data_IF_893811134486
#
_entry.id   IF_893811134486
#
_cell.length_a   1.000
_cell.length_b   1.000
_cell.length_c   1.000
_cell.angle_alpha   90.00
_cell.angle_beta   90.00
_cell.angle_gamma   90.00
#
_symmetry.space_group_name_H-M   'P 1'
#
loop_
_entity.id
_entity.type
_entity.pdbx_description
1 polymer ?
#
# COMPACT_ATOMS: atom_id res chain seq x y z
N UNK A 1 -30.14 -24.04 -14.09
CA UNK A 1 -30.92 -24.51 -12.99
C UNK A 1 -29.66 -24.29 -11.99
N UNK A 2 -29.26 -22.92 -11.92
CA UNK A 2 -29.45 -21.46 -11.46
C UNK A 2 -29.88 -21.93 -10.26
N UNK A 3 -28.93 -21.20 -9.27
CA UNK A 3 -28.83 -19.75 -8.17
C UNK A 3 -27.35 -19.82 -8.07
N UNK A 4 -27.08 -18.62 -8.63
CA UNK A 4 -25.80 -17.70 -8.44
C UNK A 4 -26.54 -16.59 -7.10
N UNK A 5 -27.16 -16.51 -6.37
CA UNK A 5 -27.42 -15.33 -5.16
C UNK A 5 -26.37 -14.09 -5.56
N UNK A 6 -26.27 -13.43 -6.14
CA UNK A 6 -25.57 -11.86 -6.54
C UNK A 6 -25.45 -11.47 -4.99
N UNK A 7 -24.69 -11.22 -4.48
CA UNK A 7 -24.13 -10.80 -3.19
C UNK A 7 -24.22 -9.49 -3.68
N UNK A 8 -24.71 -8.68 -2.91
CA UNK A 8 -24.51 -6.91 -3.07
C UNK A 8 -23.33 -6.87 -2.95
N UNK A 9 -22.80 -5.56 -3.94
CA UNK A 9 -21.45 -5.27 -3.94
C UNK A 9 -21.16 -4.24 -2.98
N UNK A 10 -20.09 -5.00 -1.83
CA UNK A 10 -19.31 -4.20 -0.85
C UNK A 10 -17.93 -3.67 -1.27
N UNK A 11 -18.20 -2.32 -0.94
CA UNK A 11 -17.44 -1.30 -1.20
C UNK A 11 -15.75 -1.61 -0.44
N UNK A 12 -14.70 -1.96 -0.68
CA UNK A 12 -13.54 -2.31 0.29
C UNK A 12 -12.85 -0.82 0.50
N UNK A 13 -12.21 -1.08 1.44
CA UNK A 13 -11.64 0.66 2.16
C UNK A 13 -10.39 0.64 1.07
N UNK A 14 -9.92 -0.43 0.43
CA UNK A 14 -8.73 -0.53 -0.51
C UNK A 14 -9.04 -0.06 -1.78
N UNK A 15 -10.08 -0.44 -1.97
CA UNK A 15 -10.64 -0.21 -3.87
C UNK A 15 -11.22 1.45 -3.39
N UNK A 16 -11.96 1.89 -2.44
CA UNK A 16 -12.15 3.22 -2.04
C UNK A 16 -10.65 3.85 -2.21
N UNK A 17 -9.41 3.48 -1.57
CA UNK A 17 -8.47 4.70 -1.68
C UNK A 17 -7.98 4.45 -3.16
N UNK A 18 -7.58 3.52 -3.95
CA UNK A 18 -7.66 3.55 -5.18
C UNK A 18 -8.27 4.46 -6.24
N UNK A 19 -9.95 4.15 -6.20
CA UNK A 19 -10.82 5.17 -6.20
C UNK A 19 -10.60 7.01 -6.06
N UNK A 20 -10.72 6.87 -4.90
CA UNK A 20 -10.81 8.05 -4.32
C UNK A 20 -9.39 9.32 -5.03
N UNK A 21 -8.11 8.19 -4.59
CA UNK A 21 -6.59 9.39 -5.29
C UNK A 21 -6.90 9.50 -6.43
N UNK A 22 -7.06 8.65 -7.12
CA UNK A 22 -6.91 8.83 -8.47
C UNK A 22 -8.07 9.37 -9.38
N UNK A 23 -9.00 10.10 -8.37
CA UNK A 23 -10.25 11.36 -8.68
C UNK A 23 -9.72 12.46 -8.65
N UNK A 24 -8.20 12.55 -7.89
CA UNK A 24 -7.88 13.82 -7.06
C UNK A 24 -6.50 14.85 -8.08
N UNK A 25 -7.03 15.80 -9.05
CA UNK A 25 -6.45 16.78 -9.68
C UNK A 25 -4.74 16.83 -9.48
N UNK A 26 -3.71 15.90 -10.01
CA UNK A 26 -2.49 16.44 -9.43
C UNK A 26 -2.39 18.16 -9.84
N UNK A 27 -2.08 18.70 -8.81
CA UNK A 27 -1.41 19.78 -8.48
C UNK A 27 0.54 19.71 -9.18
N UNK A 28 0.47 19.46 -10.81
CA UNK A 28 1.81 19.52 -11.33
C UNK A 28 2.03 20.74 -11.47
N UNK A 29 3.49 20.98 -10.98
CA UNK A 29 4.19 22.54 -11.70
C UNK A 29 5.34 22.01 -11.83
N UNK A 30 5.84 21.48 -13.30
CA UNK A 30 7.40 21.09 -13.84
C UNK A 30 8.61 22.02 -13.23
N UNK A 31 9.51 21.73 -12.48
CA UNK A 31 10.70 22.30 -12.41
C UNK A 31 11.94 21.17 -12.26
N UNK A 32 12.31 20.53 -12.96
CA UNK A 32 13.71 20.95 -13.88
C UNK A 32 14.68 20.07 -12.34
N UNK A 33 14.80 19.36 -10.90
CA UNK A 33 14.93 18.71 -10.25
C UNK A 33 14.33 17.33 -9.96
N UNK A 34 14.76 16.02 -10.01
CA UNK A 34 14.32 14.99 -9.77
C UNK A 34 13.16 14.57 -9.13
N UNK A 35 11.84 14.67 -9.43
CA UNK A 35 10.66 14.36 -9.11
C UNK A 35 10.16 13.50 -8.01
N UNK A 36 9.79 13.75 -6.87
CA UNK A 36 9.73 12.50 -6.30
C UNK A 36 7.87 12.24 -6.12
N UNK A 37 7.27 11.26 -6.31
CA UNK A 37 5.48 11.14 -6.60
C UNK A 37 5.29 11.97 -5.61
N UNK A 38 4.01 12.40 -5.71
CA UNK A 38 3.63 13.56 -4.94
C UNK A 38 2.70 12.60 -3.32
N UNK A 39 2.31 11.10 -3.39
CA UNK A 39 2.12 10.16 -2.50
C UNK A 39 3.40 9.50 -1.70
N UNK A 40 4.59 9.72 -1.97
CA UNK A 40 6.01 9.31 -1.23
C UNK A 40 6.42 10.70 -0.76
N UNK A 41 6.52 10.24 0.54
CA UNK A 41 7.45 11.55 1.59
C UNK A 41 9.09 10.82 1.40
N UNK A 42 9.63 12.02 1.30
CA UNK A 42 11.40 11.81 1.61
C UNK A 42 11.85 11.90 2.99
N UNK A 43 10.64 11.78 4.20
CA UNK A 43 11.11 11.93 5.50
C UNK A 43 11.35 10.48 5.80
N UNK A 44 11.73 10.09 6.77
CA UNK A 44 12.20 8.27 6.80
C UNK A 44 11.10 7.89 7.78
N UNK A 45 11.01 6.90 7.66
CA UNK A 45 9.44 5.54 8.56
C UNK A 45 10.34 5.62 9.66
N UNK A 46 10.09 6.80 10.48
CA UNK A 46 10.68 6.75 11.90
C UNK A 46 9.73 7.51 12.51
N UNK A 47 9.33 7.07 13.72
CA UNK A 47 8.17 7.61 14.82
C UNK A 47 7.00 7.87 13.79
N UNK A 48 6.25 8.14 14.68
CA UNK A 48 4.40 8.05 14.38
C UNK A 48 4.74 9.14 13.09
N UNK A 49 3.61 8.90 12.04
CA UNK A 49 3.58 9.55 11.02
C UNK A 49 2.47 11.02 11.54
N UNK A 50 2.31 11.73 10.84
CA UNK A 50 1.53 13.01 10.72
C UNK A 50 -0.21 12.37 11.00
N UNK A 51 -0.73 12.67 11.83
CA UNK A 51 -2.30 12.48 12.26
C UNK A 51 -3.38 13.40 12.26
N UNK A 52 -3.61 14.31 11.06
CA UNK A 52 -4.36 14.89 11.42
C UNK A 52 -5.66 15.09 10.21
N UNK A 53 -6.09 15.25 9.97
CA UNK A 53 -7.67 15.06 9.13
C UNK A 53 -6.99 15.13 7.07
N UNK A 54 -6.13 16.02 7.14
CA UNK A 54 -5.73 16.61 6.19
C UNK A 54 -4.63 15.63 5.74
N UNK A 55 -4.14 14.83 6.54
CA UNK A 55 -2.66 14.02 6.74
C UNK A 55 -3.53 12.94 5.76
N UNK A 56 -4.60 12.27 6.79
CA UNK A 56 -5.13 11.15 6.18
C UNK A 56 -6.49 11.89 4.42
N UNK A 57 -6.24 12.56 3.94
CA UNK A 57 -6.77 12.99 2.86
C UNK A 57 -5.43 13.10 1.59
N UNK A 58 -4.17 13.04 2.19
CA UNK A 58 -2.89 13.04 1.40
C UNK A 58 -1.85 12.25 1.64
N UNK A 59 -1.88 10.77 2.08
CA UNK A 59 -1.36 10.33 2.70
C UNK A 59 -0.25 10.18 2.00
N UNK A 60 1.18 10.09 2.40
CA UNK A 60 2.49 10.10 1.73
C UNK A 60 3.26 8.92 2.60
N UNK A 61 3.58 7.87 1.49
CA UNK A 61 4.29 6.73 2.20
C UNK A 61 5.85 7.50 2.54
N UNK A 62 6.41 6.88 3.72
CA UNK A 62 7.67 7.28 4.12
C UNK A 62 8.69 6.66 3.68
N UNK A 63 9.92 6.66 3.59
CA UNK A 63 11.01 6.42 2.63
C UNK A 63 11.41 5.19 3.96
N UNK A 64 12.24 4.52 3.03
CA UNK A 64 12.64 3.37 4.13
C UNK A 64 14.45 3.48 4.74
N UNK A 65 14.02 3.75 6.01
CA UNK A 65 15.39 4.20 6.77
C UNK A 65 16.53 3.57 5.85
N UNK A 66 16.79 2.65 5.97
CA UNK A 66 17.81 1.42 5.68
C UNK A 66 18.50 1.68 4.05
N UNK A 67 17.76 2.72 3.07
CA UNK A 67 17.98 2.61 1.84
C UNK A 67 19.25 3.08 1.61
N UNK A 68 19.91 3.38 2.50
CA UNK A 68 21.59 3.74 1.65
C UNK A 68 22.09 2.39 2.05
N UNK A 69 21.57 1.30 2.65
CA UNK A 69 22.77 0.66 3.11
C UNK A 69 22.63 -0.62 1.86
N UNK A 70 23.34 -1.56 1.89
CA UNK A 70 23.98 -2.63 0.31
C UNK A 70 23.41 -3.46 0.35
N UNK A 71 22.18 -3.81 -0.79
CA UNK A 71 21.12 -4.65 -0.76
C UNK A 71 21.86 -5.71 -1.35
N UNK A 72 21.25 -6.87 -0.23
CA UNK A 72 22.18 -8.07 -0.37
C UNK A 72 21.12 -9.15 -0.81
N UNK A 73 20.66 -9.45 -2.31
CA UNK A 73 19.22 -10.39 -2.68
C UNK A 73 19.81 -11.87 -2.71
N UNK A 74 18.62 -12.44 -1.64
CA UNK A 74 19.03 -13.61 -1.34
C UNK A 74 18.01 -15.12 -1.82
N UNK A 75 17.02 -14.25 -2.25
CA UNK A 75 15.86 -15.44 -2.88
C UNK A 75 14.83 -14.44 -3.38
N UNK A 76 14.67 -15.01 -4.71
CA UNK A 76 13.42 -14.38 -5.81
C UNK A 76 11.99 -15.51 -5.19
N UNK A 77 11.12 -14.53 -4.92
CA UNK A 77 9.85 -14.82 -4.62
C UNK A 77 8.82 -15.08 -5.43
N UNK A 78 8.94 -13.76 -6.43
CA UNK A 78 7.87 -13.78 -7.88
C UNK A 78 7.75 -12.87 -8.65
N UNK A 79 7.49 -12.79 -9.67
CA UNK A 79 7.43 -11.70 -10.49
C UNK A 79 5.56 -11.73 -10.52
N UNK A 80 5.01 -10.57 -11.17
CA UNK A 80 4.30 -10.47 -11.84
C UNK A 80 3.45 -9.47 -12.69
N UNK A 81 2.61 -8.98 -13.62
CA UNK A 81 2.50 -7.60 -14.42
C UNK A 81 2.93 -6.42 -14.00
N UNK A 82 2.79 -5.95 -12.86
CA UNK A 82 3.69 -4.78 -11.96
C UNK A 82 4.79 -4.62 -11.90
N UNK A 83 5.27 -5.57 -11.25
CA UNK A 83 6.76 -6.07 -10.94
C UNK A 83 7.67 -7.24 -10.55
N UNK A 84 8.38 -7.11 -9.30
CA UNK A 84 9.04 -8.31 -8.97
C UNK A 84 9.23 -8.25 -7.08
N UNK A 85 8.80 -9.01 -6.54
CA UNK A 85 9.55 -9.43 -5.12
C UNK A 85 10.71 -10.30 -4.96
N UNK A 86 11.61 -9.95 -4.43
CA UNK A 86 12.62 -10.60 -4.02
C UNK A 86 12.89 -10.27 -2.24
N UNK A 87 13.27 -11.62 -1.49
CA UNK A 87 13.95 -11.59 -0.42
C UNK A 87 15.11 -11.01 -0.41
N UNK A 88 15.71 -9.98 0.51
CA UNK A 88 16.27 -9.00 0.72
C UNK A 88 17.06 -9.16 2.10
N UNK A 89 18.34 -8.85 2.07
CA UNK A 89 19.08 -7.84 3.57
C UNK A 89 19.19 -6.67 3.10
N UNK A 90 19.45 -5.47 4.05
CA UNK A 90 19.99 -4.55 3.96
C UNK A 90 21.45 -4.10 5.02
N UNK A 91 22.02 -4.02 4.53
CA UNK A 91 23.44 -4.12 5.02
C UNK A 91 24.50 -5.34 5.25
N UNK A 92 25.65 -5.30 5.82
CA UNK A 92 26.71 -6.39 6.04
C UNK A 92 26.91 -6.78 7.70
N UNK A 93 25.55 -6.35 8.16
CA UNK A 93 25.93 -7.22 9.91
C UNK A 93 25.63 -8.76 9.87
N UNK A 94 25.93 -8.96 11.00
CA UNK A 94 25.48 -10.83 10.70
C UNK A 94 23.88 -10.79 11.64
N UNK A 95 23.20 -9.94 11.12
CA UNK A 95 21.58 -10.20 11.22
C UNK A 95 21.48 -10.97 10.04
N UNK A 96 19.55 -11.55 10.58
CA UNK A 96 18.74 -12.89 9.81
C UNK A 96 17.65 -12.12 9.02
N UNK A 97 17.77 -10.55 9.34
CA UNK A 97 16.74 -9.32 9.08
C UNK A 97 16.07 -9.68 7.68
N UNK A 98 15.30 -10.83 7.11
CA UNK A 98 15.23 -10.79 5.70
C UNK A 98 13.67 -9.66 5.76
N UNK A 99 13.59 -9.12 4.43
CA UNK A 99 12.71 -8.26 3.55
C UNK A 99 12.22 -8.63 2.52
N UNK A 100 11.15 -8.41 2.29
CA UNK A 100 10.32 -8.33 1.22
C UNK A 100 10.04 -7.24 0.20
N UNK A 101 10.91 -7.44 -0.63
CA UNK A 101 11.52 -5.72 -1.48
C UNK A 101 10.64 -5.92 -2.93
N UNK A 102 9.49 -5.68 -3.20
CA UNK A 102 8.94 -5.30 -4.42
C UNK A 102 9.35 -4.22 -5.23
N UNK A 103 9.66 -4.45 -6.43
CA UNK A 103 10.15 -3.75 -7.01
C UNK A 103 8.87 -3.03 -8.73
N UNK A 104 9.00 -1.85 -8.67
CA UNK A 104 7.84 -1.82 -9.52
C UNK A 104 8.53 -1.72 -11.29
N UNK A 105 7.97 -2.65 -12.00
CA UNK A 105 8.45 -2.24 -13.40
C UNK A 105 8.21 -0.64 -13.95
N UNK A 106 7.25 -0.26 -13.44
CA UNK A 106 6.53 1.43 -14.46
C UNK A 106 7.00 2.59 -12.92
N UNK A 107 8.18 3.13 -13.63
CA UNK A 107 8.98 4.56 -12.95
C UNK A 107 7.91 5.80 -13.41
N UNK A 108 6.69 5.63 -14.03
CA UNK A 108 5.92 7.07 -13.90
C UNK A 108 4.24 6.25 -14.34
N UNK A 109 3.11 6.87 -14.29
CA UNK A 109 2.17 6.31 -14.99
C UNK A 109 1.95 6.15 -16.22
N UNK A 110 1.36 5.10 -16.58
CA UNK A 110 1.12 4.51 -17.96
C UNK A 110 0.37 5.49 -18.72
N UNK A 111 0.86 5.72 -20.06
CA UNK A 111 -0.05 6.27 -21.16
C UNK A 111 -1.68 5.77 -20.91
N UNK A 112 -2.98 6.92 -21.06
CA UNK A 112 -4.41 6.41 -21.03
C UNK A 112 -4.56 6.85 -22.36
N UNK A 113 -5.40 5.71 -23.22
CA UNK A 113 -5.47 5.45 -24.35
C UNK A 113 -7.03 6.19 -24.39
N UNK A 114 -7.71 6.66 -23.26
CA UNK A 114 -9.02 7.72 -23.00
C UNK A 114 -8.85 9.05 -22.85
N UNK A 115 -7.76 9.78 -23.42
CA UNK A 115 -7.50 11.14 -23.44
C UNK A 115 -7.37 11.74 -22.34
N UNK A 116 -6.91 11.20 -20.72
CA UNK A 116 -6.76 11.44 -19.61
C UNK A 116 -5.04 11.63 -19.42
N UNK A 117 -4.35 12.58 -18.84
CA UNK A 117 -3.17 12.72 -18.70
C UNK A 117 -2.30 11.90 -18.28
N UNK A 118 -2.71 11.33 -17.63
CA UNK A 118 -2.09 10.33 -16.69
C UNK A 118 -2.96 8.77 -16.89
N UNK A 119 -2.64 7.98 -17.05
CA UNK A 119 -3.41 6.31 -16.49
C UNK A 119 -2.77 5.58 -15.12
N UNK A 120 -3.40 4.35 -14.64
CA UNK A 120 -3.01 3.65 -13.49
C UNK A 120 -1.73 3.65 -13.39
N UNK A 121 -0.95 4.11 -12.49
CA UNK A 121 0.37 3.80 -11.44
C UNK A 121 0.38 2.70 -10.61
N UNK A 122 1.21 1.56 -11.05
CA UNK A 122 1.03 0.35 -9.80
C UNK A 122 1.39 0.57 -8.47
N UNK A 123 2.39 1.49 -8.17
CA UNK A 123 3.00 1.75 -7.06
C UNK A 123 2.45 2.56 -6.38
N UNK A 124 1.68 3.88 -7.09
CA UNK A 124 0.72 5.08 -6.73
C UNK A 124 -0.29 3.99 -5.74
N UNK A 125 -1.44 3.36 -5.99
CA UNK A 125 -2.32 2.72 -5.36
C UNK A 125 -2.09 1.61 -3.89
N UNK A 126 -0.89 1.34 -4.16
CA UNK A 126 0.18 0.30 -3.24
C UNK A 126 0.50 0.98 -2.01
N UNK A 127 1.16 2.20 -2.46
CA UNK A 127 1.77 3.51 -1.66
C UNK A 127 0.79 3.91 -0.44
N UNK A 128 -0.29 4.86 -1.35
CA UNK A 128 -1.11 5.49 -0.63
C UNK A 128 -1.91 4.65 0.80
N UNK A 129 -1.96 2.82 -0.12
CA UNK A 129 -2.47 1.93 1.07
C UNK A 129 -1.44 1.75 2.08
N UNK A 130 -0.50 1.95 2.08
CA UNK A 130 0.35 1.86 3.08
C UNK A 130 0.88 2.64 3.81
N UNK A 131 0.49 3.87 3.28
CA UNK A 131 0.49 5.00 4.06
C UNK A 131 -0.75 5.49 4.96
N UNK A 132 -1.79 4.90 4.60
CA UNK A 132 -2.75 5.07 5.23
C UNK A 132 -2.85 4.15 6.56
N UNK A 133 -2.39 2.62 6.14
CA UNK A 133 -2.30 1.83 7.12
C UNK A 133 -1.50 2.21 8.38
N UNK A 134 -0.73 2.51 8.19
CA UNK A 134 1.05 3.64 8.98
C UNK A 134 0.18 4.13 9.94
N UNK A 135 -0.57 5.35 9.08
CA UNK A 135 -1.37 6.72 10.00
C UNK A 135 -2.51 5.97 10.51
N UNK A 136 -3.20 4.99 10.74
CA UNK A 136 -4.25 3.93 11.29
C UNK A 136 -3.71 3.16 12.46
N UNK A 137 -2.47 2.82 12.39
CA UNK A 137 -1.85 2.27 13.16
C UNK A 137 -1.13 2.90 14.21
N UNK A 138 -0.57 4.39 13.76
CA UNK A 138 -0.51 4.94 14.53
C UNK A 138 -0.96 5.81 15.96
N UNK A 139 -2.60 5.89 14.71
CA UNK A 139 -3.42 6.94 15.71
C UNK A 139 -3.94 5.50 16.49
N UNK A 140 -4.32 4.32 16.18
CA UNK A 140 -4.57 3.47 17.33
C UNK A 140 -3.87 3.34 18.64
N UNK A 141 -2.22 3.42 18.28
CA UNK A 141 -1.18 2.86 19.32
C UNK A 141 -1.49 4.85 20.28
N UNK A 142 -2.01 5.79 19.81
CA UNK A 142 -1.61 6.92 20.45
C UNK A 142 -3.50 7.08 20.99
N UNK A 143 -4.33 6.38 20.60
CA UNK A 143 -5.45 6.60 21.20
C UNK A 143 -6.14 5.69 22.49
N UNK A 144 -4.48 4.81 22.86
CA UNK A 144 -4.57 3.83 24.22
C UNK A 144 -4.73 4.96 25.50
N UNK A 145 -5.77 4.44 26.09
CA UNK A 145 -6.69 3.38 26.73
C UNK A 145 -8.19 3.58 25.80
N UNK A 146 -8.10 4.85 25.44
CA UNK A 146 -9.42 5.37 24.68
C UNK A 146 -10.08 4.66 23.19
N UNK A 147 -10.90 3.63 22.96
CA UNK A 147 -11.04 2.81 21.51
C UNK A 147 -11.20 3.78 20.61
N UNK A 148 -10.66 3.55 19.41
CA UNK A 148 -11.70 4.23 18.32
C UNK A 148 -12.71 3.16 17.86
N UNK A 149 -13.50 3.85 17.47
CA UNK A 149 -14.87 3.31 17.01
C UNK A 149 -15.29 3.22 15.86
N UNK A 150 -15.63 2.11 15.22
CA UNK A 150 -16.30 2.65 13.77
C UNK A 150 -17.36 1.42 13.24
N UNK A 151 -18.08 1.91 12.69
CA UNK A 151 -19.66 1.14 12.43
C UNK A 151 -19.21 -0.44 12.37
N UNK A 152 -19.72 -1.17 12.79
CA UNK A 152 -20.47 -2.60 12.26
C UNK A 152 -20.36 -2.63 10.90
N UNK A 153 -20.76 -2.14 10.06
CA UNK A 153 -21.09 -2.56 8.73
C UNK A 153 -20.91 -1.12 8.23
N UNK A 154 -20.14 -0.98 6.91
CA UNK A 154 -19.54 0.17 6.05
C UNK A 154 -20.20 -0.02 4.82
N UNK A 155 -21.34 0.73 4.72
CA UNK A 155 -22.24 -0.02 3.52
C UNK A 155 -21.92 1.21 2.23
N UNK A 156 -21.10 2.57 2.40
CA UNK A 156 -21.23 3.20 1.99
C UNK A 156 -19.78 3.79 1.82
N UNK A 157 -19.08 5.02 0.89
CA UNK A 157 -17.93 5.09 0.76
C UNK A 157 -17.99 6.25 1.43
N UNK A 158 -18.68 7.19 1.97
CA UNK A 158 -18.92 8.36 3.35
C UNK A 158 -18.87 7.62 4.24
N UNK A 159 -19.43 6.13 4.74
CA UNK A 159 -19.17 5.86 5.69
C UNK A 159 -18.00 4.93 6.09
N UNK A 160 -17.30 4.62 5.12
CA UNK A 160 -15.58 4.43 4.87
C UNK A 160 -14.40 5.39 5.28
N UNK A 161 -15.03 6.73 4.56
CA UNK A 161 -13.88 7.91 4.58
C UNK A 161 -14.55 8.33 6.62
N UNK A 162 -15.74 8.46 6.90
CA UNK A 162 -15.71 8.75 8.40
C UNK A 162 -15.56 7.71 9.44
N UNK A 163 -15.14 6.84 9.43
CA UNK A 163 -14.47 5.45 9.41
C UNK A 163 -13.24 5.88 9.75
N UNK A 164 -12.25 6.63 8.98
CA UNK A 164 -10.96 6.88 8.52
C UNK A 164 -10.63 8.02 9.43
N UNK A 165 -11.59 9.13 9.20
CA UNK A 165 -11.80 10.37 9.55
C UNK A 165 -11.75 9.83 11.24
N UNK A 166 -12.64 9.19 11.88
CA UNK A 166 -12.61 8.75 13.16
C UNK A 166 -10.95 8.48 13.86
N UNK A 167 -10.02 7.61 12.79
CA UNK A 167 -8.57 8.03 13.23
C UNK A 167 -8.11 9.15 13.18
N UNK A 168 -8.35 10.40 12.96
CA UNK A 168 -7.58 11.31 12.70
C UNK A 168 -7.80 11.97 14.53
N UNK A 169 -6.74 12.96 14.57
CA UNK A 169 -7.21 13.41 15.55
C UNK A 169 -8.56 14.26 15.58
N UNK A 170 -8.66 15.11 14.93
CA UNK A 170 -10.13 15.76 14.91
C UNK A 170 -11.39 14.78 15.17
N UNK A 171 -11.52 13.43 14.15
CA UNK A 171 -12.02 12.85 15.00
C UNK A 171 -12.46 11.69 15.82
N UNK A 172 -11.29 12.00 16.88
CA UNK A 172 -11.08 11.28 18.12
C UNK A 172 -11.32 12.05 19.09
N UNK A 173 -11.08 13.48 18.85
CA UNK A 173 -11.56 14.41 20.09
C UNK A 173 -12.72 14.78 19.93
N UNK A 174 -13.70 14.13 18.64
CA UNK A 174 -14.57 14.75 18.32
C UNK A 174 -15.67 13.12 18.81
N UNK A 175 -15.19 12.01 18.71
CA UNK A 175 -15.72 10.90 18.78
C UNK A 175 -16.65 10.46 18.52
N UNK A 176 -16.48 10.54 16.93
CA UNK A 176 -18.22 10.81 16.53
C UNK A 176 -18.64 9.38 15.94
N UNK A 177 -18.60 8.55 16.49
CA UNK A 177 -19.05 6.84 16.83
C UNK A 177 -19.47 6.75 18.08
N UNK A 178 -19.45 7.66 19.15
CA UNK A 178 -19.91 7.57 20.67
C UNK A 178 -21.61 7.29 20.90
N UNK A 179 -22.06 7.87 20.06
CA UNK A 179 -23.53 8.00 19.99
C UNK A 179 -24.39 6.80 18.99
N UNK A 180 -23.32 5.69 18.26
CA UNK A 180 -24.13 4.76 18.41
C UNK A 180 -24.60 3.59 19.40
N UNK A 181 -24.97 2.92 18.93
CA UNK A 181 -25.39 1.87 19.93
C UNK A 181 -24.04 0.81 19.83
N UNK A 182 -23.82 0.14 21.30
CA UNK A 182 -22.80 -0.63 21.61
C UNK A 182 -22.77 -2.36 20.30
N UNK A 183 -24.14 -2.32 20.28
CA UNK A 183 -24.08 -3.19 18.99
C UNK A 183 -24.20 -3.01 17.79
N UNK A 184 -23.88 -1.67 17.44
CA UNK A 184 -23.40 -1.08 15.97
C UNK A 184 -22.55 -0.50 15.69
N UNK A 185 -21.30 -0.58 16.89
CA UNK A 185 -19.95 -0.20 16.39
C UNK A 185 -19.32 -1.00 17.60
N UNK A 186 -17.96 -0.92 16.72
CA UNK A 186 -16.90 -2.12 17.12
C UNK A 186 -15.47 -1.21 17.52
N UNK A 187 -14.76 -1.18 18.47
CA UNK A 187 -13.48 -0.95 18.51
C UNK A 187 -12.43 -1.49 17.45
N UNK A 188 -12.08 -0.43 16.95
CA UNK A 188 -11.08 -0.70 15.57
C UNK A 188 -10.06 -1.22 16.23
N UNK A 189 -9.69 -1.20 17.73
CA UNK A 189 -7.93 -1.46 18.26
C UNK A 189 -8.53 -3.03 18.05
N UNK A 190 -9.52 -3.64 18.76
CA UNK A 190 -10.05 -4.92 18.87
C UNK A 190 -9.87 -5.56 17.41
N UNK A 191 -10.15 -4.94 16.51
CA UNK A 191 -9.85 -5.49 15.19
C UNK A 191 -8.75 -5.75 14.41
N UNK A 192 -7.93 -4.95 14.58
CA UNK A 192 -6.60 -4.73 14.32
C UNK A 192 -5.64 -5.62 15.10
N UNK A 193 -5.96 -5.26 16.24
CA UNK A 193 -5.11 -6.96 17.06
C UNK A 193 -5.68 -8.30 16.44
N UNK A 194 -6.76 -8.46 16.23
CA UNK A 194 -7.01 -10.01 15.74
C UNK A 194 -6.37 -10.31 14.17
N UNK A 195 -6.07 -9.14 13.74
CA UNK A 195 -5.90 -8.90 12.01
C UNK A 195 -3.91 -9.25 12.05
N UNK A 196 -3.39 -9.65 11.70
CA UNK A 196 -2.08 -9.75 11.02
C UNK A 196 -1.94 -8.94 9.85
N UNK A 197 -2.20 -7.61 10.01
CA UNK A 197 -1.71 -7.13 8.71
C UNK A 197 0.19 -6.34 8.71
N UNK A 198 0.38 -7.03 7.44
CA UNK A 198 1.92 -7.34 6.86
C UNK A 198 2.46 -6.22 6.84
N UNK A 199 3.52 -5.82 7.90
CA UNK A 199 4.49 -4.00 8.02
C UNK A 199 4.63 -4.08 6.05
N UNK A 200 4.68 -2.72 6.56
CA UNK A 200 5.49 -1.59 5.69
C UNK A 200 6.29 -1.31 5.87
N UNK A 201 7.47 -1.15 5.89
CA UNK A 201 8.80 -0.85 6.17
C UNK A 201 9.36 0.61 5.50
N UNK A 202 8.33 1.18 4.89
CA UNK A 202 8.84 1.95 3.44
C UNK A 202 9.07 1.87 1.91
N UNK A 203 9.86 3.17 1.18
CA UNK A 203 9.61 2.93 -0.15
C UNK A 203 11.15 3.52 -0.11
N UNK A 204 11.71 2.36 -1.22
CA UNK A 204 13.13 2.72 -1.43
C UNK A 204 13.52 3.20 -3.17
N UNK A 205 13.82 3.86 -3.67
CA UNK A 205 14.69 3.91 -4.91
C UNK A 205 15.62 3.69 -5.70
N UNK A 206 15.92 2.47 -6.67
CA UNK A 206 17.28 1.66 -6.61
C UNK A 206 17.49 2.47 -8.39
N UNK A 207 19.07 2.42 -8.39
CA UNK A 207 19.28 2.42 -9.86
C UNK A 207 18.97 1.30 -10.77
N UNK A 208 18.84 1.31 -11.99
CA UNK A 208 18.64 0.48 -13.03
C UNK A 208 19.48 -0.72 -13.00
N UNK A 209 21.10 -0.33 -12.92
CA UNK A 209 22.10 -1.09 -12.64
C UNK A 209 21.66 -2.12 -11.34
N UNK A 210 21.46 -1.59 -10.49
CA UNK A 210 21.78 -2.25 -9.43
C UNK A 210 20.46 -3.43 -9.12
N UNK A 211 19.53 -3.48 -10.07
CA UNK A 211 18.45 -4.18 -9.98
C UNK A 211 18.44 -5.00 -11.88
N UNK A 212 19.26 -4.41 -13.08
CA UNK A 212 19.40 -5.21 -13.86
C UNK A 212 19.50 -7.20 -14.19
N UNK A 213 20.38 -7.15 -13.29
CA UNK A 213 20.51 -8.63 -12.89
C UNK A 213 19.29 -9.89 -12.70
N UNK A 214 18.07 -8.78 -12.18
CA UNK A 214 16.90 -9.27 -11.85
C UNK A 214 16.08 -9.77 -12.64
N UNK A 215 16.35 -9.28 -14.51
CA UNK A 215 16.06 -9.60 -15.60
C UNK A 215 16.01 -11.40 -15.81
N UNK A 216 17.18 -11.36 -15.21
CA UNK A 216 17.22 -13.49 -15.37
C UNK A 216 15.51 -14.06 -14.91
N UNK A 217 14.92 -13.08 -13.76
CA UNK A 217 13.46 -13.84 -13.07
C UNK A 217 12.64 -13.31 -13.79
N UNK A 218 12.17 -12.89 -14.80
CA UNK A 218 11.24 -11.93 -15.60
C UNK A 218 11.04 -12.98 -16.42
N UNK A 219 9.87 -13.98 -16.82
CA UNK A 219 9.10 -14.53 -17.66
C UNK A 219 8.43 -13.60 -18.27
N UNK A 220 8.60 -13.38 -19.82
CA UNK A 220 7.48 -12.14 -20.85
C UNK A 220 6.58 -13.05 -20.89
N UNK A 221 5.22 -12.68 -20.82
CA UNK A 221 4.17 -13.51 -20.89
C UNK A 221 4.10 -13.52 -22.75
N UNK A 222 4.29 -14.07 -23.29
CA UNK A 222 4.46 -13.65 -24.78
C UNK A 222 2.88 -13.49 -25.08
N UNK A 223 1.48 -14.38 -24.46
CA UNK A 223 0.16 -14.12 -24.88
C UNK A 223 -0.37 -12.85 -24.37
N UNK A 224 0.21 -12.28 -23.74
CA UNK A 224 0.16 -10.31 -23.22
C UNK A 224 0.66 -9.63 -24.71
N UNK A 225 2.08 -10.02 -25.19
CA UNK A 225 2.86 -9.37 -25.94
C UNK A 225 1.89 -9.40 -26.98
N UNK A 226 1.50 -10.75 -27.27
CA UNK A 226 0.66 -10.84 -28.95
C UNK A 226 -0.81 -9.98 -28.91
N UNK A 227 -0.97 -9.62 -27.18
CA UNK A 227 -2.74 -9.25 -27.43
C UNK A 227 -2.17 -7.61 -27.52
N UNK A 228 -0.94 -6.89 -27.59
CA UNK A 228 -0.95 -5.73 -27.58
C UNK A 228 -1.05 -5.22 -26.09
N UNK A 229 -1.28 -5.99 -24.98
CA UNK A 229 -1.06 -5.01 -23.74
C UNK A 229 0.14 -4.44 -23.32
N UNK A 230 0.27 -3.23 -23.61
CA UNK A 230 0.96 -2.27 -23.20
C UNK A 230 1.44 -2.45 -21.59
N UNK A 231 1.43 -3.67 -21.15
CA UNK A 231 2.53 -3.56 -19.92
C UNK A 231 4.17 -3.32 -20.78
N UNK A 232 4.18 -2.32 -20.61
CA UNK A 232 5.75 -1.56 -21.39
C UNK A 232 6.59 -2.21 -20.62
N UNK A 233 7.58 -3.39 -20.95
CA UNK A 233 8.94 -2.99 -20.14
C UNK A 233 8.51 -4.22 -19.09
N UNK A 234 8.48 -5.62 -19.01
CA UNK A 234 8.50 -6.25 -17.55
C UNK A 234 10.30 -6.70 -17.62
N UNK A 235 10.52 -5.53 -17.71
CA UNK A 235 12.35 -5.42 -17.71
C UNK A 235 12.30 -4.03 -16.87
N UNK A 236 13.94 -4.50 -16.25
CA UNK A 236 14.91 -3.37 -15.65
C UNK A 236 16.16 -2.90 -16.79
N UNK A 237 15.99 -1.67 -16.80
CA UNK A 237 16.87 -0.88 -17.88
C UNK A 237 18.24 0.01 -17.32
N UNK A 238 19.36 -0.43 -17.13
CA UNK A 238 20.19 0.82 -16.91
C UNK A 238 19.94 1.66 -17.30
N UNK A 239 20.18 2.73 -16.37
CA UNK A 239 20.08 4.22 -16.41
C UNK A 239 18.98 5.04 -16.30
N UNK A 240 18.07 3.85 -15.86
CA UNK A 240 16.82 4.28 -15.30
C UNK A 240 16.66 4.28 -13.69
N UNK A 241 15.76 4.79 -13.24
CA UNK A 241 15.57 4.40 -11.14
C UNK A 241 14.10 3.58 -11.37
N UNK A 242 14.00 2.83 -10.04
CA UNK A 242 13.11 2.05 -9.91
C UNK A 242 12.44 2.36 -8.51
N UNK A 243 10.77 2.08 -8.14
CA UNK A 243 10.91 2.35 -7.12
C UNK A 243 10.69 0.85 -6.71
N UNK A 244 10.97 0.65 -5.33
CA UNK A 244 10.06 -0.40 -4.85
C UNK A 244 9.44 -0.18 -3.29
N UNK A 245 8.57 -0.73 -2.42
CA UNK A 245 8.36 -1.12 -1.61
C UNK A 245 8.79 -1.66 -0.42
N UNK A 246 9.46 -2.12 0.90
CA UNK A 246 9.85 -2.95 1.52
C UNK A 246 8.93 -3.16 2.58
N UNK A 247 8.84 -4.94 2.41
CA UNK A 247 7.78 -4.99 3.65
C UNK A 247 8.32 -5.92 4.69
N UNK A 248 8.40 -6.34 5.64
CA UNK A 248 8.14 -7.71 6.13
C UNK A 248 8.14 -9.06 5.81
N UNK A 249 9.62 -9.98 5.69
CA UNK A 249 9.40 -11.15 4.93
C UNK A 249 8.63 -11.68 5.47
N UNK A 250 7.96 -12.57 5.08
CA UNK A 250 7.30 -14.16 5.83
C UNK A 250 8.03 -15.22 5.00
N UNK A 251 8.33 -16.23 5.99
CA UNK A 251 8.85 -17.15 6.05
C UNK A 251 7.65 -18.09 5.26
N UNK A 252 7.95 -19.21 4.60
CA UNK A 252 6.71 -20.25 3.85
C UNK A 252 6.50 -20.96 5.23
N UNK A 253 4.78 -20.89 4.99
CA UNK A 253 3.93 -21.19 6.40
C UNK A 253 2.83 -21.49 6.18
N UNK A 254 2.42 -22.46 6.57
CA UNK A 254 0.65 -23.04 6.50
C UNK A 254 -0.55 -21.92 6.34
N UNK A 255 -1.38 -22.04 5.15
CA UNK A 255 -2.22 -21.07 5.33
C UNK A 255 -3.09 -21.76 6.28
N UNK A 256 -3.13 -20.55 7.43
CA UNK A 256 -4.24 -20.31 8.49
C UNK A 256 -5.31 -19.53 7.67
N UNK A 257 -6.32 -20.15 7.28
CA UNK A 257 -7.70 -20.01 6.98
C UNK A 257 -8.56 -19.19 7.47
N UNK A 258 -8.61 -19.14 9.15
CA UNK A 258 -9.40 -18.12 10.41
C UNK A 258 -8.34 -16.83 9.94
N UNK A 259 -7.29 -16.63 10.01
CA UNK A 259 -6.52 -15.68 9.78
C UNK A 259 -6.83 -14.83 8.72
N UNK A 260 -6.90 -15.33 7.28
CA UNK A 260 -6.94 -14.97 5.84
C UNK A 260 -8.37 -14.37 6.07
N UNK A 261 -9.81 -15.04 6.91
CA UNK A 261 -10.66 -14.70 6.74
C UNK A 261 -10.86 -13.62 7.76
N UNK A 262 -9.89 -13.50 9.28
CA UNK A 262 -9.92 -12.12 9.61
C UNK A 262 -9.37 -11.22 8.59
N UNK A 263 -8.29 -11.53 7.96
CA UNK A 263 -7.80 -10.25 7.13
C UNK A 263 -8.96 -9.66 5.83
N UNK A 264 -9.82 -10.35 5.52
CA UNK A 264 -10.95 -10.29 4.30
C UNK A 264 -11.78 -9.79 4.90
N UNK A 265 -12.17 -9.49 6.57
CA UNK A 265 -13.21 -9.61 7.70
C UNK A 265 -12.88 -7.30 7.66
N UNK A 266 -11.47 -7.60 8.06
CA UNK A 266 -10.69 -6.13 8.49
C UNK A 266 -11.05 -5.15 6.85
N UNK A 267 -10.75 -5.70 5.68
CA UNK A 267 -10.24 -5.11 4.97
C UNK A 267 -11.54 -5.12 3.87
N UNK A 268 -12.87 -5.60 4.04
CA UNK A 268 -13.84 -5.76 3.38
C UNK A 268 -15.31 -5.57 3.97
N UNK A 269 -15.32 -5.58 5.09
CA UNK A 269 -16.48 -5.06 5.75
C UNK A 269 -16.88 -3.59 5.69
#
# INVERSE_FOLDING_TARGET
>A
MDNLESLPGTFSFLQFQRSFFSRLPPLFIPSGNMEIPPFLSTEPLQGDPPGCWADFLSPKLRRFPGCTHHIHWKKHLRHGGEGIVEAVSFGGGDGDDLFALKLFFQTKPLPNNYGHEHGPWPLDGEALTMASLEQVCASLGQASPTPVYVPVQRASRVEALSSLFACSLEGRQRNVYSALPETQRVALSGLFAATRVRRCHGWVRLEGEAVAHLNQHIEMDERRARKGDLMTAAYFEPGKYYFGLVYEYLPPAELDVDAVQRQIDFLHY
#
